data_IF_076577460606
#
_entry.id   IF_076577460606
#
_cell.length_a   1.000
_cell.length_b   1.000
_cell.length_c   1.000
_cell.angle_alpha   90.00
_cell.angle_beta   90.00
_cell.angle_gamma   90.00
#
_symmetry.space_group_name_H-M   'P 1'
#
loop_
_entity.id
_entity.type
_entity.pdbx_description
1 polymer ?
#
# COMPACT_ATOMS: atom_id res chain seq x y z
N UNK A 1 11.90 -5.39 5.55
CA UNK A 1 10.76 -4.51 6.19
C UNK A 1 9.68 -5.08 6.09
N UNK A 2 9.78 -6.18 5.63
CA UNK A 2 8.70 -7.44 5.71
C UNK A 2 8.11 -7.60 7.06
N UNK A 3 9.45 -8.25 7.70
CA UNK A 3 9.51 -9.16 9.04
C UNK A 3 10.09 -8.18 10.22
N UNK A 4 10.31 -6.92 10.14
CA UNK A 4 10.70 -5.57 10.49
C UNK A 4 9.14 -5.48 11.57
N UNK A 5 8.10 -5.13 11.05
CA UNK A 5 6.89 -4.88 11.75
C UNK A 5 6.05 -5.62 12.22
N UNK A 6 6.46 -6.07 13.28
CA UNK A 6 5.36 -6.93 14.00
C UNK A 6 3.97 -6.68 14.55
N UNK A 7 3.68 -5.61 14.94
CA UNK A 7 2.49 -4.96 14.88
C UNK A 7 2.68 -3.50 15.45
N UNK A 8 1.56 -2.61 16.44
CA UNK A 8 1.15 -1.35 16.72
C UNK A 8 2.11 -1.40 18.08
N UNK A 9 3.52 -0.65 17.52
CA UNK A 9 4.38 -0.30 17.83
C UNK A 9 5.52 -1.08 18.50
N UNK A 10 5.27 -2.34 17.79
CA UNK A 10 5.95 -3.13 17.84
C UNK A 10 6.73 -3.66 16.82
N UNK A 11 8.17 -3.88 16.94
CA UNK A 11 9.42 -4.72 15.72
C UNK A 11 10.29 -5.73 16.75
N UNK A 12 10.76 -6.36 15.02
CA UNK A 12 11.12 -7.76 15.46
C UNK A 12 12.97 -7.53 16.40
N UNK A 13 12.96 -5.90 16.58
CA UNK A 13 14.36 -5.91 17.64
C UNK A 13 14.11 -6.35 19.14
N UNK A 14 15.11 -6.71 19.38
CA UNK A 14 15.21 -7.80 20.80
C UNK A 14 15.66 -6.53 21.60
N UNK A 15 15.34 -5.92 22.91
CA UNK A 15 15.84 -5.24 24.09
C UNK A 15 17.04 -4.94 24.13
N UNK A 16 17.79 -5.69 23.73
CA UNK A 16 19.74 -5.72 23.67
C UNK A 16 20.23 -5.12 22.14
N UNK A 17 19.31 -5.02 21.16
CA UNK A 17 19.71 -4.93 19.90
C UNK A 17 19.20 -3.11 19.54
N UNK A 18 20.16 -2.95 18.59
CA UNK A 18 19.42 -1.13 18.08
C UNK A 18 19.53 -1.51 16.90
N UNK A 19 18.52 -0.49 15.94
CA UNK A 19 18.69 -0.57 14.52
C UNK A 19 19.34 0.54 13.89
N UNK A 20 20.33 -0.05 13.46
CA UNK A 20 21.95 1.23 12.85
C UNK A 20 21.56 1.60 11.36
N UNK A 21 21.09 0.77 10.27
CA UNK A 21 20.98 1.64 9.06
C UNK A 21 19.82 0.72 8.69
N UNK A 22 19.05 2.02 7.47
CA UNK A 22 18.23 1.60 6.69
C UNK A 22 18.71 1.11 5.52
N UNK A 23 18.91 0.68 4.55
CA UNK A 23 19.33 -0.04 2.91
C UNK A 23 17.80 0.62 2.05
N UNK A 24 17.99 1.50 1.41
CA UNK A 24 16.89 1.89 0.20
C UNK A 24 17.52 1.13 -1.05
N UNK A 25 16.75 0.43 -1.97
CA UNK A 25 17.36 0.23 -3.43
C UNK A 25 17.38 1.84 -4.41
N UNK A 26 18.31 1.81 -4.98
CA UNK A 26 18.37 2.91 -6.15
C UNK A 26 17.41 2.62 -6.90
N UNK A 27 16.19 3.53 -7.35
CA UNK A 27 15.32 3.47 -8.14
C UNK A 27 15.56 3.04 -9.37
N UNK A 28 15.05 1.74 -10.49
CA UNK A 28 15.57 1.39 -11.75
C UNK A 28 14.94 1.94 -12.71
N UNK A 29 15.67 2.16 -13.95
CA UNK A 29 15.20 2.70 -15.49
C UNK A 29 14.00 1.89 -15.56
N UNK A 30 12.79 2.49 -15.93
CA UNK A 30 11.05 2.44 -16.20
C UNK A 30 10.61 2.28 -14.67
N UNK A 31 10.96 2.27 -13.94
CA UNK A 31 10.12 2.17 -12.41
C UNK A 31 9.53 3.80 -12.47
N UNK A 32 7.80 3.51 -12.15
CA UNK A 32 7.32 5.12 -11.62
C UNK A 32 6.87 4.68 -10.11
N UNK A 33 6.68 5.22 -9.51
CA UNK A 33 6.98 5.36 -8.02
C UNK A 33 5.36 6.59 -7.71
N UNK A 34 4.85 6.01 -6.91
CA UNK A 34 2.98 6.78 -6.05
C UNK A 34 3.18 6.85 -5.02
N UNK A 35 2.79 8.19 -4.46
CA UNK A 35 2.32 8.07 -2.88
C UNK A 35 1.09 9.02 -2.67
N UNK A 36 0.20 8.53 -1.92
CA UNK A 36 -0.85 9.48 -2.03
C UNK A 36 -1.48 8.39 -0.57
N UNK A 37 -2.04 9.50 0.30
CA UNK A 37 -3.13 9.40 1.37
C UNK A 37 -4.55 9.90 1.73
N UNK A 38 -5.15 9.20 2.16
CA UNK A 38 -6.31 10.14 2.90
C UNK A 38 -6.54 10.24 4.30
N UNK A 39 -6.62 11.50 4.38
CA UNK A 39 -6.40 12.59 5.52
C UNK A 39 -8.11 13.00 6.14
N UNK A 40 -8.53 13.07 7.15
CA UNK A 40 -9.69 14.22 7.58
C UNK A 40 -9.10 15.27 7.90
N UNK A 41 -8.60 15.79 8.11
CA UNK A 41 -7.45 17.19 7.72
C UNK A 41 -5.88 16.96 7.71
N UNK A 42 -5.55 18.26 6.96
CA UNK A 42 -4.19 18.39 6.60
C UNK A 42 -3.07 18.25 7.77
N UNK A 43 -2.59 17.46 7.73
CA UNK A 43 -1.60 17.07 8.80
C UNK A 43 -1.82 15.96 10.16
N UNK A 44 -3.16 15.16 9.62
CA UNK A 44 -3.43 14.28 10.41
C UNK A 44 -2.92 12.86 10.05
N UNK A 45 -3.35 12.40 10.85
CA UNK A 45 -2.89 10.26 10.32
C UNK A 45 -4.04 9.64 9.17
N UNK A 46 -3.48 9.01 8.48
CA UNK A 46 -4.00 9.05 7.38
C UNK A 46 -5.49 7.71 7.94
N UNK A 47 -6.68 8.18 7.00
CA UNK A 47 -6.98 6.61 7.81
C UNK A 47 -6.91 5.56 6.75
N UNK A 48 -6.24 6.03 5.19
CA UNK A 48 -5.72 5.27 4.46
C UNK A 48 -4.88 5.82 3.53
N UNK A 49 -3.46 5.46 3.11
CA UNK A 49 -2.81 5.59 2.03
C UNK A 49 -1.64 4.38 2.15
N UNK A 50 -1.20 4.95 0.46
CA UNK A 50 -0.96 4.04 -0.42
C UNK A 50 0.70 4.50 -1.02
N UNK A 51 1.60 3.59 -0.83
CA UNK A 51 3.10 3.77 -1.46
C UNK A 51 3.15 2.34 -2.88
N UNK A 52 2.72 3.33 -3.45
CA UNK A 52 2.89 1.69 -5.00
C UNK A 52 3.86 2.29 -5.96
N UNK A 53 4.57 1.11 -6.77
CA UNK A 53 5.60 1.35 -7.86
C UNK A 53 5.13 0.42 -9.53
N UNK A 54 5.02 1.14 -10.56
CA UNK A 54 4.90 0.19 -11.05
C UNK A 54 5.88 0.59 -12.29
N UNK A 55 6.81 -1.15 -12.48
CA UNK A 55 7.72 -1.09 -13.69
C UNK A 55 7.66 -1.23 -15.02
N UNK A 56 7.66 -0.08 -15.66
CA UNK A 56 6.97 -0.35 -17.38
C UNK A 56 7.87 -0.62 -18.31
N UNK A 57 7.56 -1.27 -19.07
CA UNK A 57 8.57 -1.80 -20.74
C UNK A 57 7.63 -1.20 -21.83
N UNK A 58 7.93 -0.78 -22.66
CA UNK A 58 6.77 -0.40 -23.89
C UNK A 58 5.44 -0.35 -23.67
N UNK A 59 5.10 0.40 -22.24
CA UNK A 59 3.84 0.33 -22.11
C UNK A 59 2.85 -0.30 -21.27
N UNK A 60 3.91 -1.81 -21.43
CA UNK A 60 3.38 -2.54 -20.31
C UNK A 60 3.95 -3.06 -19.35
N UNK A 61 2.81 -3.07 -17.96
CA UNK A 61 3.31 -3.44 -16.60
C UNK A 61 3.98 -4.44 -16.44
N UNK A 62 5.52 -4.78 -16.09
CA UNK A 62 6.22 -5.93 -16.05
C UNK A 62 5.80 -5.97 -14.38
N UNK A 63 5.89 -5.28 -13.72
CA UNK A 63 5.59 -5.76 -12.11
C UNK A 63 5.22 -4.38 -11.60
N UNK A 64 4.08 -4.33 -10.58
CA UNK A 64 3.09 -3.47 -9.52
C UNK A 64 3.76 -4.03 -8.43
N UNK A 65 4.07 -3.04 -7.57
CA UNK A 65 4.20 -3.46 -6.34
C UNK A 65 2.74 -2.55 -5.09
N UNK A 66 2.20 -2.85 -4.17
CA UNK A 66 1.17 -1.88 -3.47
C UNK A 66 2.03 -2.15 -1.87
N UNK A 67 1.49 -1.09 -1.17
CA UNK A 67 2.21 -1.18 -0.07
C UNK A 67 0.75 -0.13 1.09
N UNK A 68 0.33 -0.24 1.77
CA UNK A 68 -1.17 0.16 2.20
C UNK A 68 -0.59 0.57 4.15
N UNK A 69 -0.88 1.27 4.14
CA UNK A 69 -0.71 2.42 5.56
C UNK A 69 -1.95 2.82 6.47
N UNK A 70 -1.95 3.01 7.38
CA UNK A 70 -2.88 3.50 8.27
C UNK A 70 -4.06 2.85 8.13
N UNK A 71 -4.37 0.99 7.03
CA UNK A 71 -5.32 0.43 7.11
C UNK A 71 -5.18 -0.97 8.29
N UNK A 72 -4.47 -0.63 8.91
CA UNK A 72 -4.08 -1.58 10.33
C UNK A 72 -3.00 -1.09 11.02
N UNK A 73 -2.39 -2.30 11.75
CA UNK A 73 -1.50 -2.22 12.88
C UNK A 73 -0.01 -1.88 12.33
N UNK A 74 0.19 -2.28 11.32
CA UNK A 74 1.40 -2.07 10.49
C UNK A 74 1.43 -2.02 9.13
N UNK A 75 2.34 -1.71 8.33
CA UNK A 75 2.40 -1.60 6.95
C UNK A 75 1.64 -2.74 5.73
N UNK A 76 0.76 -2.86 5.33
CA UNK A 76 0.24 -4.07 4.24
C UNK A 76 0.41 -4.44 3.09
N UNK A 77 0.98 -5.21 2.26
CA UNK A 77 1.26 -5.85 1.34
C UNK A 77 -0.32 -6.06 0.50
N UNK A 78 -0.36 -5.71 -0.80
CA UNK A 78 -0.90 -6.54 -1.57
C UNK A 78 -1.34 -7.01 -2.85
N UNK A 79 -0.57 -8.82 -2.63
CA UNK A 79 -0.33 -9.05 -3.95
C UNK A 79 -1.50 -9.42 -4.48
N UNK A 80 -1.89 -9.95 -4.28
CA UNK A 80 -3.50 -10.53 -5.16
C UNK A 80 -3.75 -9.21 -5.97
N UNK A 81 -4.13 -8.14 -5.18
CA UNK A 81 -4.47 -6.93 -6.13
C UNK A 81 -3.44 -6.49 -7.26
N UNK A 82 -2.05 -6.64 -6.98
CA UNK A 82 -0.74 -6.71 -7.84
C UNK A 82 -0.95 -7.66 -8.37
N UNK A 83 -1.08 -8.76 -8.79
CA UNK A 83 -1.46 -9.90 -9.74
C UNK A 83 -2.38 -9.16 -10.51
N UNK A 84 -3.73 -9.02 -10.08
CA UNK A 84 -4.95 -8.73 -10.56
C UNK A 84 -4.65 -7.84 -11.72
N UNK A 85 -4.20 -6.62 -11.01
CA UNK A 85 -3.37 -5.49 -11.85
C UNK A 85 -3.07 -5.78 -13.27
N UNK A 86 -1.63 -6.80 -13.17
CA UNK A 86 -0.98 -7.15 -14.39
C UNK A 86 -1.64 -7.85 -15.61
N UNK A 87 -2.80 -8.36 -15.45
CA UNK A 87 -3.53 -8.73 -16.25
C UNK A 87 -5.13 -8.29 -16.63
N UNK A 88 -5.12 -7.39 -15.53
CA UNK A 88 -6.88 -6.62 -15.93
C UNK A 88 -6.18 -5.10 -16.16
N UNK A 89 -7.40 -4.50 -16.55
CA UNK A 89 -7.77 -3.13 -16.43
C UNK A 89 -8.34 -2.89 -14.75
N UNK A 90 -8.05 -1.47 -14.47
CA UNK A 90 -8.61 -0.78 -12.84
C UNK A 90 -9.73 -0.91 -12.95
N UNK A 91 -11.18 -2.08 -12.06
CA UNK A 91 -12.08 -2.05 -11.80
C UNK A 91 -12.10 -1.76 -10.06
N UNK A 92 -13.34 -0.55 -9.78
CA UNK A 92 -13.34 0.06 -8.32
C UNK A 92 -13.52 -1.45 -7.67
N UNK A 93 -14.91 -1.99 -8.33
CA UNK A 93 -15.82 -3.57 -7.55
C UNK A 93 -14.86 -3.92 -6.73
N UNK A 94 -13.91 -4.26 -8.06
CA UNK A 94 -13.39 -6.03 -8.03
C UNK A 94 -11.79 -5.54 -7.18
N UNK A 95 -11.27 -4.29 -7.20
CA UNK A 95 -10.45 -3.88 -6.46
C UNK A 95 -10.87 -4.06 -5.05
N UNK A 96 -11.33 -3.34 -4.70
CA UNK A 96 -12.01 -3.70 -3.14
C UNK A 96 -12.41 -4.60 -2.81
N UNK A 97 -13.05 -5.46 -3.94
CA UNK A 97 -12.91 -7.19 -3.04
C UNK A 97 -11.70 -7.89 -2.62
N UNK A 98 -11.26 -7.75 -3.79
CA UNK A 98 -9.39 -8.74 -3.68
C UNK A 98 -8.59 -7.90 -2.42
N UNK A 99 -8.82 -6.20 -2.22
CA UNK A 99 -7.97 -5.84 -1.28
C UNK A 99 -8.72 -6.31 0.17
N UNK A 100 -9.82 -7.13 0.31
CA UNK A 100 -10.40 -7.58 1.54
C UNK A 100 -9.98 -8.82 1.98
N UNK A 101 -9.45 -9.58 0.98
CA UNK A 101 -8.62 -10.35 0.79
C UNK A 101 -6.94 -10.66 1.23
N UNK A 102 -6.79 -9.21 0.63
CA UNK A 102 -5.17 -9.16 0.84
C UNK A 102 -4.67 -8.43 2.12
N UNK A 103 -5.98 -7.70 2.93
CA UNK A 103 -5.74 -6.70 3.94
C UNK A 103 -7.00 -6.93 4.80
N UNK A 104 -6.49 -7.15 6.04
CA UNK A 104 -7.50 -7.39 7.33
C UNK A 104 -7.65 -5.70 7.73
N UNK A 105 -8.48 -5.25 7.29
CA UNK A 105 -8.76 -4.02 7.66
C UNK A 105 -9.08 -3.46 8.93
N UNK A 106 -8.68 -2.47 10.00
CA UNK A 106 -8.94 -2.38 11.20
C UNK A 106 -9.49 -1.05 11.39
N UNK A 107 -11.06 -1.80 12.19
CA UNK A 107 -11.68 -0.15 12.46
C UNK A 107 -10.90 0.26 13.50
N UNK A 108 -10.83 1.95 13.38
CA UNK A 108 -10.62 2.66 14.59
C UNK A 108 -11.45 3.88 15.07
N UNK A 109 -10.83 4.56 15.57
CA UNK A 109 -11.99 6.13 15.87
C UNK A 109 -11.64 7.03 15.07
N UNK A 110 -11.19 6.61 13.49
CA UNK A 110 -11.29 7.60 12.49
C UNK A 110 -11.87 7.00 11.45
N UNK A 111 -12.29 6.01 11.66
CA UNK A 111 -12.73 5.27 10.25
C UNK A 111 -12.77 3.89 10.47
N UNK A 112 -14.18 3.53 9.85
CA UNK A 112 -14.53 1.82 9.69
C UNK A 112 -13.84 1.37 8.96
N UNK A 113 -13.80 -0.18 9.23
CA UNK A 113 -12.84 -1.13 7.96
C UNK A 113 -13.39 -1.04 6.53
N UNK A 114 -14.89 -1.00 6.62
CA UNK A 114 -15.06 -0.70 5.02
C UNK A 114 -14.86 0.25 4.57
N UNK A 115 -15.09 1.37 5.03
CA UNK A 115 -14.37 2.46 4.50
C UNK A 115 -13.19 3.04 4.17
N UNK A 116 -11.72 2.34 5.04
CA UNK A 116 -10.66 2.22 4.87
C UNK A 116 -10.51 1.39 3.14
N UNK A 117 -11.26 0.23 3.09
CA UNK A 117 -11.39 -0.73 1.98
C UNK A 117 -11.66 0.04 0.60
N UNK A 118 -13.04 0.93 1.01
CA UNK A 118 -13.03 1.77 -0.15
C UNK A 118 -12.18 3.07 -0.62
N UNK A 119 -11.68 3.88 0.58
CA UNK A 119 -10.55 4.61 0.51
C UNK A 119 -9.33 4.17 -0.38
N UNK A 120 -8.53 2.62 0.07
CA UNK A 120 -7.49 1.82 -0.58
C UNK A 120 -8.03 1.66 -2.09
N UNK A 121 -9.48 1.07 -2.21
CA UNK A 121 -9.77 1.01 -3.63
C UNK A 121 -9.36 2.21 -4.57
N UNK A 122 -9.77 3.20 -4.34
CA UNK A 122 -9.60 4.81 -4.99
C UNK A 122 -8.24 5.06 -5.06
N UNK A 123 -7.41 4.87 -4.02
CA UNK A 123 -6.10 5.37 -3.98
C UNK A 123 -5.51 4.23 -5.29
N UNK A 124 -5.66 3.35 -5.42
CA UNK A 124 -5.22 2.56 -6.45
C UNK A 124 -5.61 2.69 -8.09
N UNK A 125 -7.07 3.32 -8.04
CA UNK A 125 -7.30 3.93 -9.33
C UNK A 125 -6.63 5.10 -9.54
N UNK A 126 -6.05 6.17 -8.58
CA UNK A 126 -5.40 7.44 -9.00
C UNK A 126 -3.65 6.80 -9.54
N UNK A 127 -3.57 6.03 -8.43
CA UNK A 127 -2.13 5.48 -9.21
C UNK A 127 -2.09 5.14 -10.45
N UNK A 128 -3.23 4.07 -10.94
CA UNK A 128 -2.98 3.54 -12.25
C UNK A 128 -3.41 4.84 -13.15
N UNK A 129 -4.20 5.66 -13.03
CA UNK A 129 -4.26 6.39 -14.08
C UNK A 129 -3.60 8.03 -13.73
N UNK A 130 -2.59 7.97 -12.66
CA UNK A 130 -1.16 8.76 -13.10
C UNK A 130 -0.22 8.23 -13.60
N UNK A 131 0.34 6.84 -13.25
CA UNK A 131 1.61 5.99 -13.60
C UNK A 131 1.55 5.39 -15.09
N UNK A 132 0.10 5.21 -15.49
CA UNK A 132 -0.31 4.67 -16.91
C UNK A 132 -0.67 5.90 -18.01
#
# INVERSE_FOLDING_TARGET
AKEFYKGLFETAINSDEILTSVKYPINQNGMKLFFDEVTRRHGDYAMAGLVGSIKQNNKINEEINLVFFGTGDRPNEAPKTCEYLLKNEYNYSDIKDILKNDIDFASDISSSSDMKAHLSAILVGRMMKELN
#
